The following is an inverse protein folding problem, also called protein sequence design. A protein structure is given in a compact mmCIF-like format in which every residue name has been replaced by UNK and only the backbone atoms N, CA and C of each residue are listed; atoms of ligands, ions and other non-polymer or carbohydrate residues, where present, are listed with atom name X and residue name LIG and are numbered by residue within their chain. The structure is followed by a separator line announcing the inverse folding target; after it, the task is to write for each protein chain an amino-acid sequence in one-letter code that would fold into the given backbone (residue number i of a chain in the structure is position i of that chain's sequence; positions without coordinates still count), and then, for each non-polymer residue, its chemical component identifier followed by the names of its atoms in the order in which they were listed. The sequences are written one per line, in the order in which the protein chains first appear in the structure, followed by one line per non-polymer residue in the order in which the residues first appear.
data_IF_120574665000
#
_entry.id   IF_120574665000
#
_cell.length_a   1.000
_cell.length_b   1.000
_cell.length_c   1.000
_cell.angle_alpha   90.00
_cell.angle_beta   90.00
_cell.angle_gamma   90.00
#
_symmetry.space_group_name_H-M   'P 1'
#
loop_
_entity.id
_entity.type
_entity.pdbx_description
1 polymer ?
#
# COMPACT_ATOMS: atom_id res chain seq x y z
N UNK A 1 -21.35 -24.05 -7.03
CA UNK A 1 -20.34 -22.77 -6.50
C UNK A 1 -19.97 -23.23 -5.03
N UNK A 2 -18.65 -23.59 -4.80
CA UNK A 2 -17.79 -24.08 -3.15
C UNK A 2 -18.49 -23.17 -2.11
N UNK A 3 -18.74 -23.73 -1.16
CA UNK A 3 -19.18 -22.80 0.00
C UNK A 3 -17.76 -22.20 1.12
N UNK A 4 -16.36 -22.75 0.63
CA UNK A 4 -15.37 -21.82 1.16
C UNK A 4 -15.26 -20.21 0.91
N UNK A 5 -15.61 -19.96 -0.59
CA UNK A 5 -15.55 -18.50 -1.31
C UNK A 5 -16.29 -18.04 -0.75
N UNK A 6 -17.50 -18.06 -0.78
CA UNK A 6 -18.44 -17.37 0.29
C UNK A 6 -18.20 -17.08 1.46
N UNK A 7 -17.17 -17.61 2.55
CA UNK A 7 -16.80 -17.26 3.96
C UNK A 7 -16.01 -15.96 3.73
N UNK A 8 -14.99 -16.18 2.53
CA UNK A 8 -13.95 -15.33 2.89
C UNK A 8 -14.27 -13.93 2.36
N UNK A 9 -15.15 -14.13 1.30
CA UNK A 9 -15.53 -12.80 0.94
C UNK A 9 -16.31 -12.09 1.79
N UNK A 10 -17.04 -12.81 2.66
CA UNK A 10 -18.24 -12.27 3.88
C UNK A 10 -17.12 -11.88 4.97
N UNK A 11 -15.90 -12.64 5.45
CA UNK A 11 -15.06 -11.97 6.30
C UNK A 11 -14.13 -10.54 5.83
N UNK A 12 -14.00 -10.23 4.34
CA UNK A 12 -13.42 -9.33 3.55
C UNK A 12 -14.27 -8.18 4.08
N UNK A 13 -15.78 -8.67 3.34
CA UNK A 13 -16.72 -7.04 3.64
C UNK A 13 -16.86 -6.58 5.21
N UNK A 14 -17.43 -8.15 5.97
CA UNK A 14 -17.19 -7.67 7.14
C UNK A 14 -16.05 -6.42 7.94
N UNK A 15 -14.87 -7.11 7.25
CA UNK A 15 -13.71 -6.07 7.86
C UNK A 15 -13.23 -4.54 7.26
N UNK A 16 -13.80 -4.46 6.11
CA UNK A 16 -13.91 -3.55 5.15
C UNK A 16 -14.73 -2.12 6.22
N UNK A 17 -16.39 -3.10 6.40
CA UNK A 17 -17.32 -1.91 7.24
C UNK A 17 -16.85 -2.20 8.43
N UNK A 18 -16.34 -2.57 9.43
CA UNK A 18 -15.30 -2.44 10.64
C UNK A 18 -14.45 -1.34 10.40
N UNK A 19 -13.76 -1.22 9.42
CA UNK A 19 -12.52 -0.25 9.16
C UNK A 19 -13.51 1.14 8.96
N UNK A 20 -14.66 1.23 8.15
CA UNK A 20 -15.38 2.00 7.46
C UNK A 20 -15.94 2.88 8.71
N UNK A 21 -16.66 2.24 9.61
CA UNK A 21 -17.30 2.50 11.23
C UNK A 21 -16.18 3.16 12.09
N UNK A 22 -15.42 2.44 11.91
CA UNK A 22 -14.37 3.28 12.86
C UNK A 22 -13.86 4.72 12.29
N UNK A 23 -13.81 4.88 10.76
CA UNK A 23 -13.22 5.84 10.73
C UNK A 23 -14.11 7.07 10.82
N UNK A 24 -15.97 6.56 10.40
CA UNK A 24 -16.49 7.72 10.77
C UNK A 24 -17.33 8.02 11.99
N UNK A 25 -16.64 6.68 12.92
CA UNK A 25 -16.65 7.53 14.66
C UNK A 25 -15.48 8.28 15.01
N UNK A 26 -14.36 8.01 14.12
CA UNK A 26 -12.96 8.95 14.81
C UNK A 26 -13.22 10.68 13.90
N UNK A 27 -14.03 10.38 12.71
CA UNK A 27 -14.32 11.73 12.35
C UNK A 27 -14.88 12.52 12.82
N UNK A 28 -15.96 11.70 13.54
CA UNK A 28 -17.31 12.92 14.39
C UNK A 28 -17.39 12.78 15.60
N UNK A 29 -16.02 12.38 16.13
CA UNK A 29 -15.47 12.45 18.02
C UNK A 29 -14.90 13.56 18.22
N UNK A 30 -14.78 14.71 18.45
CA UNK A 30 -14.10 15.85 18.98
C UNK A 30 -13.13 15.05 19.68
N UNK A 31 -12.23 15.54 19.49
CA UNK A 31 -10.43 15.34 20.91
C UNK A 31 -11.21 17.11 21.99
N UNK A 32 -10.84 15.99 22.81
CA UNK A 32 -10.47 16.48 24.39
C UNK A 32 -10.62 15.35 25.39
N UNK A 33 -9.74 15.87 26.49
CA UNK A 33 -9.55 15.14 27.26
C UNK A 33 -10.18 14.00 27.99
N UNK A 34 -11.52 13.77 27.65
CA UNK A 34 -12.21 12.87 28.04
C UNK A 34 -12.46 12.15 26.77
N UNK A 35 -12.19 12.15 25.86
CA UNK A 35 -12.08 11.42 24.63
C UNK A 35 -11.08 11.25 24.14
N UNK A 36 -9.92 11.53 24.26
CA UNK A 36 -8.50 10.61 23.88
C UNK A 36 -8.00 9.38 24.40
N UNK A 37 -8.48 8.99 25.18
CA UNK A 37 -8.48 7.31 25.48
C UNK A 37 -9.24 6.74 24.42
N UNK A 38 -10.43 6.77 24.40
CA UNK A 38 -11.54 6.70 23.41
C UNK A 38 -10.56 6.48 21.98
N UNK A 39 -10.33 8.17 21.37
CA UNK A 39 -9.72 7.72 19.97
C UNK A 39 -8.51 7.11 20.07
N UNK A 40 -7.70 6.83 21.01
CA UNK A 40 -6.65 6.36 21.34
C UNK A 40 -6.78 4.57 20.79
N UNK A 41 -7.88 4.12 21.77
CA UNK A 41 -8.25 2.61 21.11
C UNK A 41 -8.90 2.50 19.98
N UNK A 42 -9.64 3.52 19.58
CA UNK A 42 -10.64 3.35 18.11
C UNK A 42 -9.00 3.31 17.02
N UNK A 43 -8.11 4.39 17.35
CA UNK A 43 -6.47 3.97 16.38
C UNK A 43 -5.82 2.61 16.52
N UNK A 44 -6.22 2.49 17.24
CA UNK A 44 -5.38 1.01 18.07
C UNK A 44 -6.09 -0.34 16.71
N UNK A 45 -7.18 -0.18 17.30
CA UNK A 45 -8.26 -1.08 16.09
C UNK A 45 -8.28 -0.80 14.66
N UNK A 46 -8.11 0.72 14.32
CA UNK A 46 -8.01 0.86 12.93
C UNK A 46 -6.67 0.25 13.28
N UNK A 47 -5.68 0.03 13.41
CA UNK A 47 -4.60 -0.03 13.03
C UNK A 47 -4.21 -1.80 12.63
N UNK A 48 -4.98 -2.30 13.70
CA UNK A 48 -5.01 -3.83 13.60
C UNK A 48 -5.85 -4.47 12.32
N UNK A 49 -6.99 -3.77 12.41
CA UNK A 49 -7.87 -4.15 11.20
C UNK A 49 -6.97 -4.07 9.49
N UNK A 50 -6.62 -2.89 9.63
CA UNK A 50 -5.63 -2.31 8.07
C UNK A 50 -4.58 -3.27 8.60
N UNK A 51 -3.93 -3.97 9.16
CA UNK A 51 -2.68 -4.87 9.24
C UNK A 51 -3.57 -6.43 8.63
N UNK A 52 -4.47 -6.69 9.39
CA UNK A 52 -5.40 -7.91 8.91
C UNK A 52 -5.97 -8.15 7.57
N UNK A 53 -6.54 -6.90 7.18
CA UNK A 53 -6.61 -6.84 5.77
C UNK A 53 -5.34 -7.06 4.70
N UNK A 54 -4.21 -6.52 4.82
CA UNK A 54 -3.01 -6.09 4.28
C UNK A 54 -2.31 -7.98 4.40
N UNK A 55 -2.28 -8.49 5.51
CA UNK A 55 -2.24 -10.22 5.50
C UNK A 55 -3.25 -11.21 5.13
N UNK A 56 -4.83 -10.47 4.84
CA UNK A 56 -5.89 -11.50 4.23
C UNK A 56 -5.31 -11.16 2.95
N UNK A 57 -4.87 -9.89 2.40
CA UNK A 57 -4.61 -9.55 0.75
C UNK A 57 -3.62 -10.66 0.07
N UNK A 58 -2.32 -10.81 1.37
CA UNK A 58 -1.29 -11.96 1.05
C UNK A 58 -1.97 -13.44 1.20
N UNK A 59 -2.54 -13.58 1.86
CA UNK A 59 -3.03 -15.04 2.46
C UNK A 59 -3.84 -15.68 1.59
N UNK A 60 -4.75 -15.19 0.60
CA UNK A 60 -5.40 -15.93 0.09
C UNK A 60 -4.59 -16.22 -1.29
N UNK A 61 -3.55 -16.17 -1.96
CA UNK A 61 -2.86 -17.29 -2.49
C UNK A 61 -2.31 -18.77 -2.24
N UNK A 62 -2.89 -19.08 -1.52
CA UNK A 62 -2.35 -20.43 -0.40
C UNK A 62 -3.31 -21.46 -1.17
N UNK A 63 -4.05 -21.57 -2.04
CA UNK A 63 -4.71 -22.56 -3.15
C UNK A 63 -4.06 -21.46 -4.47
N UNK A 64 -2.95 -22.36 -5.18
CA UNK A 64 -2.60 -22.31 -6.69
C UNK A 64 -2.50 -21.15 -7.24
N UNK A 65 -2.54 -20.06 -7.04
CA UNK A 65 -2.96 -18.54 -7.55
C UNK A 65 -1.32 -18.05 -7.34
N UNK A 66 -0.50 -17.85 -8.60
CA UNK A 66 0.73 -17.35 -8.27
C UNK A 66 0.72 -15.74 -8.22
N UNK A 67 0.91 -15.70 -6.92
CA UNK A 67 1.17 -14.38 -6.37
C UNK A 67 2.95 -13.75 -7.26
N UNK A 68 2.29 -13.48 -8.69
CA UNK A 68 3.75 -13.18 -8.97
C UNK A 68 4.01 -11.24 -8.53
N UNK A 69 4.97 -11.69 -7.59
CA UNK A 69 5.34 -10.34 -7.55
C UNK A 69 7.03 -10.26 -8.41
N UNK A 70 6.54 -8.61 -8.94
CA UNK A 70 7.56 -8.34 -9.99
C UNK A 70 9.28 -8.88 -8.86
N UNK A 71 9.97 -9.28 -9.79
CA UNK A 71 11.05 -9.87 -9.29
C UNK A 71 11.75 -8.65 -9.18
N UNK A 72 12.96 -7.98 -8.58
CA UNK A 72 13.67 -6.74 -7.96
C UNK A 72 14.85 -7.08 -9.09
N UNK A 73 14.97 -6.01 -9.52
CA UNK A 73 16.13 -6.50 -10.80
C UNK A 73 16.87 -4.73 -10.84
N UNK A 74 18.45 -4.88 -10.60
CA UNK A 74 18.46 -3.68 -10.85
C UNK A 74 19.44 -3.19 -9.17
N UNK A 75 19.84 -2.11 -9.08
CA UNK A 75 20.37 -2.01 -8.10
C UNK A 75 19.45 -1.16 -6.82
N UNK A 76 18.48 -0.16 -7.63
CA UNK A 76 17.49 0.42 -6.52
C UNK A 76 16.19 0.26 -7.56
N UNK A 77 14.90 0.03 -6.78
CA UNK A 77 13.85 0.29 -7.25
C UNK A 77 12.68 1.33 -7.34
N UNK A 78 12.29 1.93 -7.94
CA UNK A 78 11.48 3.27 -8.00
C UNK A 78 9.90 2.98 -8.49
N UNK A 79 8.65 3.39 -7.46
CA UNK A 79 7.36 3.05 -7.99
C UNK A 79 6.67 4.14 -8.11
N UNK A 80 6.10 4.57 -9.43
CA UNK A 80 5.39 5.48 -9.73
C UNK A 80 4.44 5.67 -9.17
N UNK A 81 3.92 7.14 -8.79
CA UNK A 81 2.32 6.99 -8.36
C UNK A 81 1.74 8.45 -8.46
N UNK A 82 0.82 8.22 -9.36
CA UNK A 82 -0.54 9.71 -9.27
C UNK A 82 -1.13 9.29 -10.73
N UNK A 83 -2.59 10.24 -10.16
CA UNK A 83 -3.51 10.33 -10.55
C UNK A 83 -3.93 9.52 -11.84
N UNK A 84 -5.06 9.27 -12.87
CA UNK A 84 -5.23 8.68 -14.10
C UNK A 84 -4.47 10.11 -14.65
N UNK A 85 -4.12 10.17 -16.03
CA UNK A 85 -3.89 11.09 -16.71
C UNK A 85 -3.00 11.93 -16.26
N UNK A 86 -2.01 12.07 -15.10
CA UNK A 86 -1.42 12.98 -15.11
C UNK A 86 -0.09 12.83 -15.56
N UNK A 87 0.03 11.86 -16.74
CA UNK A 87 1.31 11.53 -17.48
C UNK A 87 2.64 10.73 -16.94
N UNK A 88 1.89 9.92 -15.99
CA UNK A 88 2.90 9.06 -15.18
C UNK A 88 3.29 8.21 -16.38
N UNK A 89 2.58 7.27 -17.10
CA UNK A 89 3.34 6.58 -17.94
C UNK A 89 3.92 7.17 -19.31
N UNK A 90 3.70 8.25 -19.18
CA UNK A 90 4.69 8.64 -20.72
C UNK A 90 5.63 9.66 -20.15
N UNK A 91 6.01 9.75 -18.68
CA UNK A 91 7.19 9.96 -17.69
C UNK A 91 7.89 8.20 -17.73
N UNK A 92 7.21 7.72 -17.43
CA UNK A 92 7.83 6.18 -17.20
C UNK A 92 8.23 5.78 -18.45
N UNK A 93 7.47 5.94 -20.00
CA UNK A 93 8.35 5.19 -21.10
C UNK A 93 9.37 6.38 -21.65
N UNK A 94 9.67 7.43 -21.31
CA UNK A 94 10.39 8.45 -21.67
C UNK A 94 11.94 7.84 -20.87
N UNK A 95 11.50 7.55 -19.52
CA UNK A 95 12.68 7.27 -18.98
C UNK A 95 13.66 5.89 -19.65
N UNK A 96 12.34 4.99 -19.50
CA UNK A 96 12.63 3.60 -20.02
C UNK A 96 12.87 3.25 -20.89
N UNK A 97 12.91 3.56 -22.11
CA UNK A 97 12.87 3.70 -23.16
C UNK A 97 14.10 3.40 -23.76
N UNK A 98 15.36 3.63 -22.92
CA UNK A 98 16.89 3.40 -23.43
C UNK A 98 17.14 2.14 -23.10
N UNK A 99 16.10 1.33 -22.47
CA UNK A 99 16.46 -0.17 -22.05
C UNK A 99 15.19 -0.65 -21.51
N UNK A 100 14.04 -0.60 -22.34
CA UNK A 100 13.04 -1.75 -22.37
C UNK A 100 13.24 -3.46 -22.08
N UNK A 101 13.33 -3.61 -21.00
CA UNK A 101 14.01 -5.29 -21.44
C UNK A 101 12.35 -5.50 -21.39
N UNK A 102 11.35 -5.30 -22.46
CA UNK A 102 10.80 -6.57 -22.92
C UNK A 102 10.90 -7.86 -22.83
N UNK A 103 10.73 -8.24 -21.49
CA UNK A 103 10.25 -9.55 -21.52
C UNK A 103 8.82 -10.17 -21.29
N UNK A 104 8.43 -11.00 -22.19
CA UNK A 104 7.35 -10.94 -22.06
C UNK A 104 7.46 -12.20 -21.03
N UNK A 105 7.12 -12.15 -19.82
CA UNK A 105 6.63 -12.92 -19.13
C UNK A 105 5.18 -13.75 -18.81
N UNK A 106 5.12 -14.64 -20.35
CA UNK A 106 3.68 -15.29 -19.75
C UNK A 106 3.91 -16.02 -18.55
N UNK A 107 2.44 -15.13 -18.29
CA UNK A 107 2.04 -15.45 -16.59
C UNK A 107 1.84 -14.41 -15.76
N UNK A 108 2.37 -12.84 -16.69
CA UNK A 108 3.02 -11.72 -15.73
C UNK A 108 0.48 -11.31 -15.95
N UNK A 109 0.15 -11.43 -14.52
CA UNK A 109 -1.13 -10.70 -14.21
C UNK A 109 -0.57 -9.35 -13.69
N UNK A 110 0.47 -9.33 -14.14
CA UNK A 110 0.91 -7.56 -13.89
C UNK A 110 -0.01 -6.73 -14.23
N UNK A 111 -0.30 -5.83 -13.21
CA UNK A 111 -1.23 -4.58 -13.12
C UNK A 111 -0.14 -3.48 -13.67
N UNK A 112 1.09 -4.22 -12.70
CA UNK A 112 2.08 -3.19 -13.07
C UNK A 112 3.67 -3.76 -14.20
N UNK A 113 3.77 -2.13 -14.95
CA UNK A 113 5.03 -2.29 -16.03
C UNK A 113 6.24 -1.69 -15.35
N UNK A 114 7.05 -2.56 -15.65
CA UNK A 114 8.49 -2.41 -15.08
C UNK A 114 9.47 -2.12 -16.35
N UNK A 115 10.15 -1.39 -16.16
CA UNK A 115 11.10 -0.59 -16.98
C UNK A 115 12.67 -0.45 -16.17
N UNK A 116 13.73 -0.31 -16.96
CA UNK A 116 14.65 0.12 -16.68
C UNK A 116 15.90 1.64 -17.21
N UNK A 117 15.98 2.13 -16.42
CA UNK A 117 16.29 3.47 -16.45
C UNK A 117 17.93 2.97 -15.72
N UNK A 118 18.81 3.18 -16.51
CA UNK A 118 20.47 3.36 -16.28
C UNK A 118 21.02 4.66 -16.15
N UNK A 119 21.08 5.21 -14.68
CA UNK A 119 21.75 6.42 -14.22
C UNK A 119 23.17 6.09 -13.97
N UNK A 120 24.03 7.36 -14.25
CA UNK A 120 25.26 7.39 -13.44
C UNK A 120 25.98 5.60 -12.96
N UNK A 121 25.47 4.57 -14.30
CA UNK A 121 26.36 3.12 -13.69
C UNK A 121 25.05 2.69 -13.01
N UNK A 122 24.48 2.80 -12.58
CA UNK A 122 23.34 2.09 -11.79
C UNK A 122 22.62 1.73 -12.92
N UNK A 123 21.60 0.24 -12.40
CA UNK A 123 20.23 -0.15 -12.79
C UNK A 123 19.32 0.26 -12.05
N UNK A 124 18.16 0.96 -12.44
CA UNK A 124 17.17 1.01 -11.60
C UNK A 124 16.03 0.77 -12.34
N UNK A 125 15.02 0.03 -11.70
CA UNK A 125 13.65 -0.79 -11.61
C UNK A 125 12.71 0.30 -11.85
N UNK A 126 12.41 0.78 -12.56
CA UNK A 126 10.97 1.34 -12.80
C UNK A 126 9.75 0.54 -12.81
N UNK A 127 8.77 1.26 -11.62
CA UNK A 127 7.71 0.30 -11.39
C UNK A 127 6.75 1.73 -12.19
N UNK A 128 5.49 1.19 -12.82
CA UNK A 128 4.70 2.03 -13.43
C UNK A 128 3.32 1.29 -12.38
N UNK A 129 2.60 1.62 -11.08
CA UNK A 129 1.57 1.40 -10.31
C UNK A 129 0.22 1.77 -10.54
N UNK A 130 -0.69 1.62 -11.71
CA UNK A 130 -2.14 1.58 -12.04
C UNK A 130 -2.60 1.19 -10.81
N UNK A 131 -2.72 1.49 -9.81
CA UNK A 131 -4.13 1.26 -8.91
C UNK A 131 -4.32 1.63 -7.32
N UNK A 132 -3.19 1.95 -7.39
CA UNK A 132 -3.30 2.77 -5.77
C UNK A 132 -4.39 3.43 -5.34
N UNK A 133 -4.83 4.27 -6.51
CA UNK A 133 -5.64 5.25 -6.55
C UNK A 133 -7.17 5.13 -6.74
N UNK A 134 -7.08 3.59 -7.14
CA UNK A 134 -8.42 3.82 -7.74
C UNK A 134 -9.35 1.92 -6.91
N UNK A 135 -8.97 2.02 -5.68
CA UNK A 135 -9.50 0.98 -4.48
C UNK A 135 -8.36 -0.05 -4.38
N UNK A 136 -7.08 0.29 -3.98
CA UNK A 136 -6.02 -0.80 -3.26
C UNK A 136 -7.25 -1.37 -2.07
N UNK A 137 -7.84 -0.79 -1.51
CA UNK A 137 -8.41 -0.85 -0.15
C UNK A 137 -9.89 -1.48 -0.55
N UNK A 138 -10.34 -1.45 -1.95
CA UNK A 138 -11.93 -1.93 -1.60
C UNK A 138 -12.07 -3.26 -2.41
N UNK A 139 -10.55 -4.09 -2.36
CA UNK A 139 -10.65 -5.35 -2.30
C UNK A 139 -11.11 -6.27 -3.68
N UNK A 140 -11.20 -5.60 -5.19
CA UNK A 140 -10.80 -5.87 -6.55
C UNK A 140 -9.98 -6.40 -6.21
N UNK A 141 -9.80 -7.88 -6.63
CA UNK A 141 -8.46 -8.69 -6.91
C UNK A 141 -7.25 -8.12 -6.99
N UNK A 142 -6.72 -7.09 -7.84
CA UNK A 142 -5.53 -6.02 -8.62
C UNK A 142 -4.90 -5.61 -7.68
N UNK A 143 -5.24 -4.61 -6.49
CA UNK A 143 -4.77 -4.36 -5.66
C UNK A 143 -3.71 -4.44 -5.09
N UNK A 144 -3.68 -5.84 -4.55
CA UNK A 144 -2.54 -6.75 -3.53
C UNK A 144 -1.19 -6.87 -4.12
N UNK A 145 -0.73 -7.11 -5.19
CA UNK A 145 0.12 -7.06 -6.27
C UNK A 145 0.99 -5.91 -5.90
N UNK A 146 -0.29 -4.42 -6.14
CA UNK A 146 0.12 -2.68 -6.04
C UNK A 146 0.55 -2.77 -4.96
N UNK A 147 0.06 -3.20 -3.64
CA UNK A 147 0.59 -2.80 -2.43
C UNK A 147 2.37 -3.19 -2.34
N UNK A 148 2.14 -5.02 -2.55
CA UNK A 148 3.08 -5.11 -2.30
C UNK A 148 4.54 -4.56 -2.85
N UNK A 149 4.33 -4.12 -4.18
CA UNK A 149 5.15 -3.34 -5.20
C UNK A 149 5.48 -2.02 -4.69
N UNK A 150 4.91 -1.22 -3.98
CA UNK A 150 4.88 -0.20 -3.43
C UNK A 150 5.76 -0.38 -2.21
N UNK A 151 5.27 -1.51 -1.29
CA UNK A 151 6.25 -1.89 -0.04
C UNK A 151 7.57 -1.85 -0.14
N UNK A 152 7.29 -2.57 -1.44
CA UNK A 152 9.07 -3.40 -1.52
C UNK A 152 10.29 -2.08 -2.27
N UNK A 153 9.51 -1.18 -2.68
CA UNK A 153 9.93 0.19 -3.78
C UNK A 153 11.26 0.54 -2.54
N UNK A 154 12.74 0.74 -3.14
CA UNK A 154 13.13 1.92 -2.05
C UNK A 154 13.29 3.55 -2.32
N UNK A 155 12.21 4.09 -3.60
CA UNK A 155 11.70 4.71 -3.17
C UNK A 155 9.99 5.23 -4.38
N UNK A 156 9.44 6.10 -3.79
CA UNK A 156 7.78 6.27 -4.39
C UNK A 156 8.00 7.76 -4.57
N UNK A 157 8.26 7.71 -6.05
CA UNK A 157 7.83 8.96 -7.02
C UNK A 157 6.60 9.57 -6.98
N UNK A 158 5.97 10.55 -6.88
CA UNK A 158 4.59 10.71 -7.01
C UNK A 158 4.90 12.09 -8.40
N UNK A 159 3.73 11.29 -9.04
CA UNK A 159 3.57 12.20 -9.84
C UNK A 159 2.17 13.06 -9.96
N UNK A 160 2.01 14.46 -10.11
CA UNK A 160 1.00 15.28 -10.15
C UNK A 160 0.81 15.69 -11.34
N UNK A 161 -0.62 16.55 -11.56
CA UNK A 161 -0.84 17.53 -12.86
C UNK A 161 -0.92 18.91 -11.84
N UNK A 162 -0.40 19.88 -12.11
CA UNK A 162 -0.49 21.27 -11.53
C UNK A 162 -1.62 21.84 -11.87
N UNK A 163 -2.29 21.20 -12.81
CA UNK A 163 -3.36 22.06 -13.49
C UNK A 163 -5.22 21.53 -12.95
N UNK A 164 -4.59 20.19 -12.35
CA UNK A 164 -5.81 19.26 -12.01
C UNK A 164 -5.89 19.07 -10.68
N UNK A 165 -7.03 18.29 -9.91
CA UNK A 165 -6.80 18.94 -8.28
C UNK A 165 -6.29 18.70 -7.64
N UNK A 166 -6.33 19.83 -6.78
CA UNK A 166 -5.19 20.57 -6.12
C UNK A 166 -5.13 19.42 -4.64
N UNK A 167 -5.78 18.61 -4.12
CA UNK A 167 -6.23 17.71 -3.22
C UNK A 167 -5.69 16.38 -3.87
N UNK A 168 -4.50 16.17 -4.89
CA UNK A 168 -3.70 15.04 -5.61
C UNK A 168 -2.48 14.89 -4.64
N UNK A 169 -2.07 15.56 -3.95
CA UNK A 169 -0.88 15.09 -2.63
C UNK A 169 -1.65 14.28 -1.70
N UNK A 170 -2.82 15.18 -1.11
CA UNK A 170 -3.49 14.31 0.15
C UNK A 170 -3.70 12.84 -0.42
N UNK A 171 -4.86 12.85 -1.14
CA UNK A 171 -5.86 11.64 -1.56
C UNK A 171 -4.35 10.69 -2.05
N UNK A 172 -3.48 10.83 -2.69
CA UNK A 172 -2.21 9.84 -3.10
C UNK A 172 -1.63 9.25 -1.42
N UNK A 173 -1.25 10.49 -0.80
CA UNK A 173 -0.33 9.87 0.66
C UNK A 173 -1.52 9.61 1.26
N UNK A 174 -2.55 9.53 1.69
CA UNK A 174 -3.83 9.04 2.15
C UNK A 174 -4.02 7.38 2.06
N UNK A 175 -4.07 6.82 0.74
CA UNK A 175 -4.14 6.12 0.24
C UNK A 175 -2.49 4.82 0.44
N UNK A 176 -1.79 5.36 0.36
CA UNK A 176 -0.25 5.08 0.65
C UNK A 176 -0.29 4.35 2.14
N UNK A 177 -0.04 5.74 2.87
CA UNK A 177 -0.73 5.16 4.48
C UNK A 177 -1.72 4.04 4.84
N UNK A 178 -2.40 4.08 4.09
CA UNK A 178 -3.50 3.14 4.24
C UNK A 178 -3.52 1.47 4.28
N UNK A 179 -2.39 1.85 2.89
CA UNK A 179 -1.88 0.05 2.71
C UNK A 179 -0.11 -0.06 3.52
N UNK A 180 0.19 0.89 4.36
CA UNK A 180 1.47 0.83 5.19
C UNK A 180 2.38 1.49 5.07
N UNK A 181 2.82 2.20 3.86
CA UNK A 181 3.34 2.71 3.70
C UNK A 181 3.53 4.12 4.30
N UNK A 182 4.93 4.53 4.75
CA UNK A 182 5.23 5.65 5.89
C UNK A 182 6.19 6.80 4.33
N UNK A 183 5.81 8.06 3.92
CA UNK A 183 6.12 8.48 3.02
C UNK A 183 7.76 9.17 4.25
N UNK A 184 8.84 9.36 3.57
CA UNK A 184 9.52 10.59 4.10
C UNK A 184 9.77 10.17 5.90
N UNK A 185 9.44 9.27 6.23
CA UNK A 185 9.59 9.15 7.63
C UNK A 185 10.30 8.56 8.45
N UNK A 186 11.63 8.76 9.54
CA UNK A 186 12.23 7.70 10.22
C UNK A 186 11.18 7.11 10.76
N UNK A 187 11.82 5.87 11.13
CA UNK A 187 10.87 4.72 12.43
C UNK A 187 10.99 5.79 13.72
N UNK A 188 9.93 5.65 14.87
CA UNK A 188 9.83 6.77 15.62
C UNK A 188 10.82 5.73 16.73
N UNK A 189 11.19 6.14 17.27
CA UNK A 189 12.47 5.80 18.04
C UNK A 189 12.24 5.12 19.55
N UNK A 190 11.02 4.23 19.49
CA UNK A 190 10.46 3.69 20.64
C UNK A 190 10.57 2.03 20.65
N UNK A 191 10.86 1.64 22.23
CA UNK A 191 11.25 0.32 22.27
C UNK A 191 10.14 -0.01 23.10
N UNK A 192 9.45 -0.86 22.59
CA UNK A 192 8.51 -1.52 23.59
C UNK A 192 8.82 -3.01 24.30
N UNK A 193 9.53 -2.64 25.36
CA UNK A 193 9.65 -4.27 26.22
C UNK A 193 8.48 -4.35 26.99
N UNK A 194 8.04 -5.70 26.57
CA UNK A 194 6.45 -6.53 27.20
C UNK A 194 6.96 -7.08 28.30
N UNK A 195 6.74 -6.71 29.44
CA UNK A 195 7.09 -7.05 30.41
C UNK A 195 6.19 -8.04 30.94
N UNK A 196 6.37 -9.18 31.94
CA UNK A 196 5.84 -10.58 32.14
C UNK A 196 4.86 -9.35 33.14
N UNK A 197 3.62 -10.48 33.14
CA UNK A 197 2.54 -8.88 34.35
C UNK A 197 2.89 -9.66 35.98
N UNK A 198 3.33 -8.74 36.46
CA UNK A 198 3.98 -8.82 38.08
C UNK A 198 4.82 -7.71 38.43
N UNK A 199 5.81 -6.95 37.26
CA UNK A 199 6.97 -5.83 37.84
C UNK A 199 6.80 -4.84 37.78
N UNK A 200 6.47 -4.02 38.91
CA UNK A 200 6.14 -3.04 39.03
C UNK A 200 7.37 -1.85 38.25
N UNK A 201 6.97 -0.79 37.62
CA UNK A 201 7.95 0.23 37.17
C UNK A 201 9.22 0.90 37.38
N UNK A 202 8.94 0.61 38.75
CA UNK A 202 9.98 1.60 39.57
C UNK A 202 10.64 0.24 40.82
N UNK A 203 12.14 0.16 40.78
CA UNK A 203 13.09 -0.66 41.19
C UNK A 203 14.35 -0.40 40.89
#
# INVERSE_FOLDING_TARGET
MPRRYLTVELFFLQLTEKIKDIESELTRTQKNKKTEYHIGLLKGKLARYRAQLLEFQSKSSGGGGTAFEVSKTGDARVALVGLPSVGKSSLHNILTQTNSVIGAYEFTTLTCVPGLLKMNGAKIQMLDLPGIIRGASVGRGRGKQVIATARTADLVMMIMDITGNPNQKKILTEELEAIGVRLNRKKPQISLRVKPSGTEPYS
#
